data_IF_175080070446
#
_entry.id   IF_175080070446
#
_cell.length_a   1.000
_cell.length_b   1.000
_cell.length_c   1.000
_cell.angle_alpha   90.00
_cell.angle_beta   90.00
_cell.angle_gamma   90.00
#
_symmetry.space_group_name_H-M   'P 1'
#
loop_
_entity.id
_entity.type
_entity.pdbx_description
1 polymer ?
#
# COMPACT_ATOMS: atom_id res chain seq x y z
N UNK A 1 -26.02 7.39 -40.10
CA UNK A 1 -24.76 7.36 -38.89
C UNK A 1 -24.03 8.43 -38.56
N UNK A 2 -24.48 7.89 -36.98
CA UNK A 2 -23.35 9.25 -36.01
C UNK A 2 -22.77 8.61 -34.80
N UNK A 3 -21.13 9.64 -35.26
CA UNK A 3 -20.59 8.78 -34.31
C UNK A 3 -20.54 10.22 -33.30
N UNK A 4 -21.14 9.79 -31.87
CA UNK A 4 -20.96 10.75 -30.86
C UNK A 4 -19.48 10.87 -29.96
N UNK A 5 -19.00 11.98 -30.98
CA UNK A 5 -17.39 11.84 -29.87
C UNK A 5 -17.85 12.85 -28.71
N UNK A 6 -17.48 12.06 -27.28
CA UNK A 6 -18.05 12.43 -25.84
C UNK A 6 -17.65 11.53 -24.84
N UNK A 7 -16.24 12.17 -24.32
CA UNK A 7 -15.72 12.13 -23.05
C UNK A 7 -15.36 11.20 -22.71
N UNK A 8 -14.28 10.96 -22.41
CA UNK A 8 -12.80 9.97 -21.99
C UNK A 8 -13.13 10.53 -20.55
N UNK A 9 -14.48 10.16 -19.77
CA UNK A 9 -13.91 10.47 -18.51
C UNK A 9 -13.79 9.80 -17.49
N UNK A 10 -12.25 9.41 -17.41
CA UNK A 10 -11.55 8.23 -16.65
C UNK A 10 -10.60 9.36 -16.07
N UNK A 11 -10.94 10.31 -15.51
CA UNK A 11 -9.97 11.14 -14.50
C UNK A 11 -10.02 10.80 -13.02
N UNK A 12 -10.12 9.86 -12.64
CA UNK A 12 -10.82 9.68 -10.91
C UNK A 12 -9.09 8.72 -10.81
N UNK A 13 -8.57 8.77 -10.97
CA UNK A 13 -7.55 7.96 -10.30
C UNK A 13 -6.02 7.94 -10.67
N UNK A 14 -5.64 9.23 -10.92
CA UNK A 14 -4.39 9.90 -11.34
C UNK A 14 -3.40 10.32 -9.59
N UNK A 15 -4.35 11.04 -8.87
CA UNK A 15 -4.43 11.69 -7.72
C UNK A 15 -4.01 9.97 -6.44
N UNK A 16 -4.89 8.63 -6.80
CA UNK A 16 -4.74 7.75 -6.14
C UNK A 16 -3.08 7.03 -6.24
N UNK A 17 -2.88 6.99 -7.56
CA UNK A 17 -1.67 6.64 -8.16
C UNK A 17 -0.56 7.30 -7.44
N UNK A 18 -0.64 8.36 -7.67
CA UNK A 18 0.47 9.50 -6.52
C UNK A 18 0.12 9.45 -4.81
N UNK A 19 -0.67 9.26 -4.46
CA UNK A 19 -0.48 9.17 -3.78
C UNK A 19 0.07 7.47 -3.00
N UNK A 20 -0.22 6.55 -3.87
CA UNK A 20 0.42 4.93 -3.55
C UNK A 20 2.03 5.40 -3.75
N UNK A 21 2.31 5.69 -4.63
CA UNK A 21 3.88 6.28 -5.34
C UNK A 21 4.56 6.88 -3.91
N UNK A 22 4.09 7.93 -3.57
CA UNK A 22 4.99 8.30 -2.38
C UNK A 22 4.56 7.59 -1.26
N UNK A 23 3.38 6.92 -0.87
CA UNK A 23 3.62 5.88 0.37
C UNK A 23 4.75 4.85 0.24
N UNK A 24 4.77 4.35 -0.87
CA UNK A 24 5.74 3.23 -1.47
C UNK A 24 7.10 3.62 -1.08
N UNK A 25 7.61 4.84 -1.16
CA UNK A 25 8.89 5.36 -1.29
C UNK A 25 9.34 4.96 0.10
N UNK A 26 8.47 5.78 0.94
CA UNK A 26 8.76 5.46 2.93
C UNK A 26 9.05 4.39 3.45
N UNK A 27 8.37 3.36 3.31
CA UNK A 27 8.29 2.11 3.23
C UNK A 27 9.84 0.78 2.37
N UNK A 28 9.52 1.50 1.31
CA UNK A 28 10.90 1.40 0.38
C UNK A 28 12.23 1.52 0.94
N UNK A 29 12.33 2.64 2.02
CA UNK A 29 13.79 2.67 3.13
C UNK A 29 13.68 1.50 4.07
N UNK A 30 12.63 1.09 4.75
CA UNK A 30 12.55 0.03 5.93
C UNK A 30 13.40 -1.29 5.15
N UNK A 31 13.79 -2.06 5.76
CA UNK A 31 14.61 -2.98 5.67
C UNK A 31 13.58 -4.03 6.28
N UNK A 32 13.31 -5.22 5.64
CA UNK A 32 12.27 -6.17 5.83
C UNK A 32 12.21 -6.57 7.20
N UNK A 33 13.30 -6.47 8.34
CA UNK A 33 13.09 -6.32 9.74
C UNK A 33 12.53 -5.53 10.42
N UNK A 34 12.43 -4.52 9.83
CA UNK A 34 11.95 -3.02 10.38
C UNK A 34 10.65 -3.35 10.00
N UNK A 35 9.96 -3.77 8.87
CA UNK A 35 8.99 -3.70 8.81
C UNK A 35 8.32 -4.41 8.97
N UNK A 36 8.68 -5.95 9.02
CA UNK A 36 8.11 -6.71 10.59
C UNK A 36 8.02 -6.37 11.74
N UNK A 37 8.82 -5.57 12.46
CA UNK A 37 8.99 -4.89 13.92
C UNK A 37 7.76 -4.02 13.63
N UNK A 38 7.52 -3.19 12.87
CA UNK A 38 6.76 -2.24 12.54
C UNK A 38 5.34 -2.57 12.36
N UNK A 39 5.20 -4.19 11.64
CA UNK A 39 3.60 -4.69 11.76
C UNK A 39 3.33 -5.04 12.91
N UNK A 40 4.54 -6.10 13.69
CA UNK A 40 4.25 -6.46 14.72
C UNK A 40 3.25 -5.42 15.87
N UNK A 41 4.23 -4.07 15.84
CA UNK A 41 4.05 -2.76 16.98
C UNK A 41 2.80 -2.52 16.28
N UNK A 42 2.33 -2.35 15.24
CA UNK A 42 1.07 -1.83 14.70
C UNK A 42 0.15 -2.37 15.25
N UNK A 43 -0.20 -3.73 14.98
CA UNK A 43 -1.17 -4.68 15.55
C UNK A 43 -1.40 -4.81 17.09
N UNK A 44 0.21 -4.52 18.16
CA UNK A 44 -0.04 -5.00 19.65
C UNK A 44 -0.87 -3.42 20.01
N UNK A 45 -0.72 -2.42 19.43
CA UNK A 45 -1.05 -0.48 19.77
C UNK A 45 -2.09 -0.55 18.87
N UNK A 46 -3.18 -1.40 18.12
CA UNK A 46 -4.07 -1.36 17.82
C UNK A 46 -4.75 0.01 17.10
N UNK A 47 -3.49 -0.12 16.00
CA UNK A 47 -3.08 1.23 14.99
C UNK A 47 -4.71 0.74 13.92
N UNK A 48 -4.33 2.16 13.04
CA UNK A 48 -5.51 2.10 12.35
C UNK A 48 -5.13 0.37 11.54
N UNK A 49 -6.38 -0.02 11.09
CA UNK A 49 -6.64 -1.32 10.03
C UNK A 49 -6.32 -0.91 9.01
N UNK A 50 -6.27 0.87 8.03
CA UNK A 50 -5.77 0.91 6.85
C UNK A 50 -4.23 1.17 6.90
N UNK A 51 -3.56 1.17 8.21
CA UNK A 51 -2.21 1.28 8.11
C UNK A 51 -1.63 -0.24 8.35
N UNK A 52 -2.42 -0.58 8.94
CA UNK A 52 -1.98 -2.74 9.02
C UNK A 52 -1.90 -2.95 7.99
N UNK A 53 -2.94 -2.86 7.67
CA UNK A 53 -3.37 -2.95 5.83
C UNK A 53 -2.02 -2.93 4.79
N UNK A 54 -2.25 -1.81 5.13
CA UNK A 54 -0.59 -0.86 4.18
C UNK A 54 0.79 -1.74 4.52
N UNK A 55 1.43 -2.34 5.76
CA UNK A 55 2.54 -3.23 5.97
C UNK A 55 2.15 -4.17 5.62
N UNK A 56 1.24 -4.59 5.38
CA UNK A 56 1.09 -6.13 5.01
C UNK A 56 1.22 -6.22 3.65
N UNK A 57 1.02 -5.15 2.95
CA UNK A 57 0.37 -4.74 1.41
C UNK A 57 2.27 -5.11 0.85
N UNK A 58 2.87 -4.42 1.38
CA UNK A 58 4.08 -4.01 1.39
C UNK A 58 4.90 -5.73 1.41
N UNK A 59 4.73 -6.14 2.81
CA UNK A 59 5.38 -7.26 3.03
C UNK A 59 5.27 -8.66 2.09
N UNK A 60 3.51 -8.38 1.48
CA UNK A 60 3.26 -9.50 0.22
C UNK A 60 4.36 -9.23 -1.15
N UNK A 61 4.48 -7.82 -1.03
CA UNK A 61 5.32 -7.33 -2.32
C UNK A 61 6.36 -7.76 -2.33
N UNK A 62 6.87 -7.57 -0.92
CA UNK A 62 8.66 -8.25 -1.00
C UNK A 62 8.88 -9.22 -0.75
N UNK A 63 7.99 -10.38 -0.66
CA UNK A 63 7.47 -11.59 -0.56
C UNK A 63 8.47 -12.47 1.19
N UNK A 64 8.08 -11.33 2.46
CA UNK A 64 8.59 -11.48 3.32
C UNK A 64 7.28 -11.81 4.54
N UNK A 65 6.16 -11.97 4.03
CA UNK A 65 4.99 -12.39 4.74
C UNK A 65 5.29 -13.66 5.83
N UNK A 66 5.57 -14.14 4.60
CA UNK A 66 5.69 -16.15 5.43
C UNK A 66 6.88 -16.16 6.78
N UNK A 67 7.69 -14.77 6.86
CA UNK A 67 8.64 -14.73 8.54
C UNK A 67 8.20 -14.71 9.23
N UNK A 68 7.10 -13.96 9.55
CA UNK A 68 5.94 -13.60 10.51
C UNK A 68 5.36 -14.95 10.90
N UNK A 69 5.96 -15.85 11.85
CA UNK A 69 5.20 -16.87 12.97
C UNK A 69 4.79 -16.12 13.95
N UNK A 70 3.50 -16.10 14.03
CA UNK A 70 2.59 -15.46 14.88
C UNK A 70 2.02 -16.44 15.47
#
# INVERSE_FOLDING_TARGET
>A
MMIKKGKIGNTHNMQSYLKRWNRVNSLNQLTDTKLIEAFKAAKERNLSSDFILLLENEMIERNIRYHIEV
#
